data_IF_486856084511
#
_entry.id   IF_486856084511
#
_cell.length_a   1.000
_cell.length_b   1.000
_cell.length_c   1.000
_cell.angle_alpha   90.00
_cell.angle_beta   90.00
_cell.angle_gamma   90.00
#
_symmetry.space_group_name_H-M   'P 1'
#
loop_
_entity.id
_entity.type
_entity.pdbx_description
1 polymer ?
#
# COMPACT_ATOMS: atom_id res chain seq x y z
N UNK A 1 31.83 29.26 26.64
CA UNK A 1 31.54 28.43 27.74
C UNK A 1 29.89 28.95 27.36
N UNK A 2 28.82 27.16 27.54
CA UNK A 2 27.78 27.07 27.38
C UNK A 2 27.04 27.04 25.95
N UNK A 3 27.29 25.99 25.38
CA UNK A 3 26.24 25.11 24.36
C UNK A 3 24.96 25.04 25.19
N UNK A 4 23.80 24.92 24.91
CA UNK A 4 22.72 24.19 24.71
C UNK A 4 21.54 24.69 23.48
N UNK A 5 21.57 23.64 22.64
CA UNK A 5 20.26 23.31 22.12
C UNK A 5 18.75 22.97 22.99
N UNK A 6 17.73 23.40 22.47
CA UNK A 6 16.86 23.00 23.20
C UNK A 6 15.08 21.78 22.93
N UNK A 7 15.26 21.27 23.50
CA UNK A 7 14.29 19.88 22.60
C UNK A 7 13.08 20.43 23.18
N UNK A 8 12.36 21.28 22.91
CA UNK A 8 10.77 21.67 23.49
C UNK A 8 9.63 21.62 22.60
N UNK A 9 10.14 21.33 21.05
CA UNK A 9 8.21 21.23 20.46
C UNK A 9 7.81 20.01 20.52
N UNK A 10 9.01 18.72 20.66
CA UNK A 10 8.37 17.09 20.68
C UNK A 10 7.65 16.97 21.86
N UNK A 11 7.89 17.66 23.17
CA UNK A 11 7.07 17.38 24.33
C UNK A 11 5.49 18.15 24.48
N UNK A 12 5.52 18.60 23.61
CA UNK A 12 4.13 20.09 23.98
C UNK A 12 2.91 19.29 23.33
N UNK A 13 3.15 18.20 21.82
CA UNK A 13 2.52 17.44 21.07
C UNK A 13 2.10 15.96 21.62
N UNK A 14 3.26 15.59 22.70
CA UNK A 14 2.71 13.97 23.41
C UNK A 14 1.94 15.23 24.66
N UNK A 15 1.99 16.10 25.52
CA UNK A 15 1.53 17.21 26.24
C UNK A 15 0.05 17.20 26.18
N UNK A 16 -0.57 17.82 24.84
CA UNK A 16 -1.65 17.74 24.00
C UNK A 16 -2.11 16.56 24.13
N UNK A 17 -1.87 15.47 23.35
CA UNK A 17 -2.48 14.08 23.15
C UNK A 17 -3.12 13.18 24.28
N UNK A 18 -1.99 13.72 25.62
CA UNK A 18 -1.87 13.04 27.00
C UNK A 18 -3.31 14.19 28.10
N UNK A 19 -3.44 15.11 27.00
CA UNK A 19 -4.44 15.88 28.12
C UNK A 19 -5.59 15.69 27.89
N UNK A 20 -6.25 15.73 26.45
CA UNK A 20 -6.92 15.45 25.54
C UNK A 20 -7.74 14.10 26.19
N UNK A 21 -7.21 13.03 25.91
CA UNK A 21 -7.03 11.93 26.67
C UNK A 21 -7.67 11.74 28.29
N UNK A 22 -7.20 12.73 28.99
CA UNK A 22 -7.12 12.70 30.16
C UNK A 22 -8.18 13.78 30.54
N UNK A 23 -8.85 14.33 29.67
CA UNK A 23 -10.08 15.46 29.69
C UNK A 23 -11.31 14.46 29.48
N UNK A 24 -11.08 13.05 28.33
CA UNK A 24 -11.99 12.53 28.28
C UNK A 24 -12.40 11.62 29.23
N UNK A 25 -11.59 11.07 30.38
CA UNK A 25 -11.78 10.20 31.22
C UNK A 25 -12.15 10.83 32.45
N UNK A 26 -12.09 12.18 32.94
CA UNK A 26 -12.91 12.83 33.80
C UNK A 26 -14.05 12.77 33.53
N UNK A 27 -14.88 12.42 32.24
CA UNK A 27 -16.49 12.61 32.17
C UNK A 27 -17.30 11.21 32.39
N UNK A 28 -16.37 10.29 33.00
CA UNK A 28 -17.13 8.75 33.26
C UNK A 28 -16.95 8.60 34.80
N UNK A 29 -18.27 7.58 35.48
CA UNK A 29 -18.11 7.21 36.90
C UNK A 29 -16.99 6.30 36.99
N UNK A 30 -16.40 6.85 38.57
CA UNK A 30 -15.36 6.30 39.02
C UNK A 30 -15.14 4.93 38.66
N UNK A 31 -15.33 3.83 38.49
CA UNK A 31 -15.83 2.69 38.41
C UNK A 31 -15.14 2.04 37.14
N UNK A 32 -15.52 2.98 36.11
CA UNK A 32 -15.21 2.65 34.58
C UNK A 32 -13.72 2.93 34.33
N UNK A 33 -13.23 4.03 35.30
CA UNK A 33 -11.95 4.96 35.44
C UNK A 33 -10.99 3.84 35.56
N UNK A 34 -11.70 3.49 36.70
CA UNK A 34 -10.06 2.02 37.36
C UNK A 34 -10.37 0.90 36.37
N UNK A 35 -11.29 0.27 35.43
CA UNK A 35 -10.85 -0.75 34.53
C UNK A 35 -10.35 -0.09 33.36
N UNK A 36 -9.85 0.76 33.05
CA UNK A 36 -9.28 1.57 32.03
C UNK A 36 -7.96 1.39 31.92
N UNK A 37 -7.92 2.11 33.39
CA UNK A 37 -6.38 2.16 33.88
C UNK A 37 -5.51 1.07 34.13
N UNK A 38 -6.45 0.26 34.75
CA UNK A 38 -5.96 -1.18 34.39
C UNK A 38 -5.57 -1.99 33.17
N UNK A 39 -6.12 -1.58 32.32
CA UNK A 39 -6.19 -1.88 30.96
C UNK A 39 -4.79 -0.95 30.59
N UNK A 40 -4.54 0.06 31.06
CA UNK A 40 -3.47 0.93 30.68
C UNK A 40 -2.19 0.29 31.70
N UNK A 41 -1.82 -0.41 32.26
CA UNK A 41 -0.60 -0.92 32.76
C UNK A 41 -0.02 -1.80 31.66
N UNK A 42 1.17 -1.36 31.25
CA UNK A 42 2.12 -1.91 30.39
C UNK A 42 2.01 -3.68 30.83
N UNK A 43 1.52 -4.68 30.28
CA UNK A 43 2.28 -5.75 30.07
C UNK A 43 3.02 -6.02 29.83
N UNK A 44 3.90 -7.27 30.91
CA UNK A 44 5.28 -7.46 30.89
C UNK A 44 5.82 -7.68 29.43
N UNK A 45 6.88 -6.77 29.05
CA UNK A 45 7.51 -6.80 27.48
C UNK A 45 8.07 -8.08 27.29
N UNK A 46 7.54 -8.88 26.76
CA UNK A 46 7.42 -9.87 25.72
C UNK A 46 8.57 -9.28 24.22
N UNK A 47 8.92 -10.32 23.47
CA UNK A 47 9.73 -9.51 22.87
C UNK A 47 9.03 -9.24 21.10
N UNK A 48 7.79 -10.13 21.61
CA UNK A 48 6.77 -9.14 20.34
C UNK A 48 5.84 -8.33 20.68
N UNK A 49 6.23 -7.28 22.18
CA UNK A 49 5.63 -6.07 21.90
C UNK A 49 6.72 -4.85 21.28
N UNK A 50 8.03 -5.47 21.36
CA UNK A 50 9.36 -4.29 20.30
C UNK A 50 9.21 -4.82 19.06
N UNK A 51 8.70 -5.99 18.47
CA UNK A 51 8.54 -6.34 17.48
C UNK A 51 7.03 -5.31 16.33
N UNK A 52 6.37 -5.62 17.34
CA UNK A 52 5.30 -4.58 17.13
C UNK A 52 5.43 -3.33 16.79
N UNK A 53 5.87 -2.56 17.95
CA UNK A 53 6.71 -1.21 17.79
C UNK A 53 7.45 -0.30 17.23
N UNK A 54 8.30 -1.57 16.59
CA UNK A 54 9.18 -1.22 15.63
C UNK A 54 8.34 -1.91 14.09
N UNK A 55 7.37 -2.45 13.78
CA UNK A 55 6.49 -2.60 12.96
C UNK A 55 5.78 -1.44 12.71
N UNK A 56 5.32 -0.55 14.07
CA UNK A 56 4.36 0.11 13.91
C UNK A 56 5.60 1.35 13.58
N UNK A 57 6.85 2.03 13.95
CA UNK A 57 7.85 2.37 13.25
C UNK A 57 8.09 2.48 11.85
N UNK A 58 8.37 1.24 11.39
CA UNK A 58 9.02 1.38 10.15
C UNK A 58 7.51 1.68 9.30
N UNK A 59 6.11 1.56 9.58
CA UNK A 59 4.60 1.39 8.66
C UNK A 59 4.90 3.05 8.67
N UNK A 60 5.06 3.48 9.88
CA UNK A 60 4.65 5.04 9.82
C UNK A 60 6.08 5.80 9.23
N UNK A 61 7.24 5.08 9.31
CA UNK A 61 8.05 5.85 8.28
C UNK A 61 8.28 4.85 6.88
N UNK A 62 7.43 4.41 6.43
CA UNK A 62 7.07 3.93 5.06
C UNK A 62 6.18 4.53 5.00
N UNK A 63 5.09 5.37 5.52
CA UNK A 63 4.74 6.76 5.17
C UNK A 63 5.50 7.63 4.73
N UNK A 64 5.51 8.40 3.70
CA UNK A 64 6.12 9.51 3.20
C UNK A 64 5.66 10.61 4.44
N UNK A 65 6.80 10.85 5.41
CA UNK A 65 6.54 12.23 6.42
C UNK A 65 6.08 13.39 5.84
N UNK A 66 4.61 13.99 5.97
CA UNK A 66 3.94 14.77 5.77
C UNK A 66 4.68 16.21 6.39
N UNK A 67 5.88 16.48 5.19
CA UNK A 67 5.80 18.17 5.05
C UNK A 67 5.08 18.43 3.74
N UNK A 68 4.18 18.86 3.74
CA UNK A 68 3.21 20.00 3.05
C UNK A 68 4.27 21.00 2.92
N UNK A 69 4.78 21.49 1.44
CA UNK A 69 5.31 22.38 1.34
C UNK A 69 5.17 23.22 1.69
N UNK A 70 5.32 23.91 2.46
CA UNK A 70 4.79 25.42 3.13
C UNK A 70 5.83 27.06 2.19
N UNK A 71 5.04 27.35 1.39
CA UNK A 71 5.75 28.30 1.26
C UNK A 71 5.55 29.35 2.61
N UNK A 72 6.86 29.93 2.67
CA UNK A 72 6.69 30.69 3.89
C UNK A 72 5.29 32.27 3.77
N UNK A 73 4.76 32.20 4.50
CA UNK A 73 4.13 33.19 4.33
C UNK A 73 4.66 34.85 4.43
N UNK A 74 5.94 34.79 4.89
CA UNK A 74 6.98 35.43 5.35
C UNK A 74 7.52 36.87 4.59
N UNK A 75 6.85 36.64 3.05
CA UNK A 75 7.53 37.71 2.29
C UNK A 75 6.66 38.78 1.76
N UNK A 76 5.90 38.68 2.99
CA UNK A 76 5.44 40.38 3.16
C UNK A 76 5.54 41.27 4.36
N UNK A 77 5.89 42.10 4.96
CA UNK A 77 5.58 43.02 5.84
C UNK A 77 6.10 44.76 5.63
N UNK A 78 5.89 45.50 4.67
CA UNK A 78 5.49 46.69 4.74
C UNK A 78 6.57 47.84 5.80
N UNK A 79 7.41 48.32 4.30
CA UNK A 79 7.51 49.54 4.56
C UNK A 79 7.83 50.68 6.01
N UNK A 80 8.88 50.91 5.82
CA UNK A 80 9.74 52.42 6.84
C UNK A 80 11.08 52.78 7.36
N UNK A 81 11.03 54.18 6.21
CA UNK A 81 11.97 55.22 7.27
C UNK A 81 12.75 55.16 5.86
N UNK A 82 13.08 56.56 5.20
CA UNK A 82 14.24 57.16 5.24
C UNK A 82 15.75 57.08 4.35
N UNK A 83 15.57 58.03 3.15
CA UNK A 83 16.16 59.20 2.28
C UNK A 83 18.31 58.31 2.00
N UNK A 84 18.91 58.52 0.52
CA UNK A 84 18.20 59.67 -0.58
C UNK A 84 19.60 59.38 -1.53
N UNK A 85 18.92 58.84 -2.90
CA UNK A 85 20.01 59.98 -4.24
C UNK A 85 19.87 59.14 -5.28
N UNK A 86 19.27 60.48 -6.53
CA UNK A 86 19.99 60.52 -7.75
C UNK A 86 19.83 59.55 -8.44
N UNK A 87 19.08 59.85 -10.08
CA UNK A 87 19.62 59.69 -10.93
C UNK A 87 19.40 58.52 -11.60
N UNK A 88 19.21 58.51 -12.72
CA UNK A 88 18.95 59.01 -14.35
C UNK A 88 18.90 58.11 -15.43
N UNK A 89 18.26 57.73 -16.35
CA UNK A 89 17.98 56.89 -18.04
C UNK A 89 18.08 55.53 -17.98
N UNK A 90 17.99 54.83 -18.94
CA UNK A 90 17.78 55.13 -20.31
C UNK A 90 17.00 53.56 -20.73
N UNK A 91 16.29 53.41 -21.79
CA UNK A 91 15.63 52.41 -22.86
C UNK A 91 16.57 51.05 -23.02
N UNK A 92 16.06 50.07 -23.02
CA UNK A 92 15.61 49.27 -24.37
C UNK A 92 15.03 48.00 -23.97
N UNK A 93 14.45 47.80 -25.70
CA UNK A 93 13.58 46.82 -26.53
C UNK A 93 13.49 45.07 -26.14
N UNK A 94 12.45 44.30 -25.75
CA UNK A 94 12.15 43.02 -26.41
C UNK A 94 12.47 42.22 -25.60
N UNK A 95 11.50 41.54 -24.89
CA UNK A 95 11.19 40.21 -25.20
C UNK A 95 9.69 39.59 -24.40
N UNK A 96 9.54 38.86 -25.75
CA UNK A 96 8.41 37.89 -25.49
C UNK A 96 8.83 36.69 -24.79
N UNK A 97 8.16 35.71 -23.29
CA UNK A 97 8.33 34.55 -23.33
C UNK A 97 7.83 34.48 -22.05
N UNK A 98 6.67 33.98 -22.08
CA UNK A 98 5.36 33.50 -21.25
C UNK A 98 5.73 31.67 -21.02
N UNK A 99 6.92 31.67 -20.51
CA UNK A 99 6.60 30.02 -19.85
C UNK A 99 8.49 29.29 -19.52
N UNK A 100 8.47 30.02 -18.28
CA UNK A 100 9.51 29.13 -17.53
C UNK A 100 9.89 29.77 -15.61
N UNK A 101 8.58 29.69 -15.28
CA UNK A 101 8.72 29.78 -13.92
C UNK A 101 8.97 27.73 -13.18
N UNK A 102 9.99 27.52 -13.64
CA UNK A 102 10.52 26.40 -12.89
C UNK A 102 11.40 26.64 -11.61
N UNK A 103 10.86 26.76 -10.86
CA UNK A 103 11.44 26.61 -9.57
C UNK A 103 12.57 25.92 -9.23
N UNK A 104 14.12 26.93 -9.25
CA UNK A 104 14.93 26.52 -8.59
C UNK A 104 15.04 25.85 -7.24
N UNK A 105 14.74 25.24 -7.26
CA UNK A 105 15.01 24.85 -5.68
C UNK A 105 15.70 23.33 -5.50
N UNK A 106 16.68 23.60 -5.53
CA UNK A 106 18.16 22.33 -5.05
C UNK A 106 17.98 22.52 -3.56
N UNK A 107 16.69 22.07 -2.92
CA UNK A 107 16.63 21.19 -1.61
C UNK A 107 16.73 20.24 -1.67
N UNK A 108 17.40 19.39 -0.50
CA UNK A 108 17.95 18.23 -0.20
C UNK A 108 16.70 17.90 0.36
N UNK A 109 15.75 18.44 0.74
CA UNK A 109 14.52 18.18 1.66
C UNK A 109 13.38 17.67 0.00
N UNK A 110 13.50 18.20 -1.03
CA UNK A 110 12.61 17.51 -2.50
C UNK A 110 13.00 15.87 -2.88
N UNK A 111 14.10 15.55 -2.00
CA UNK A 111 15.22 14.65 -2.91
C UNK A 111 14.16 13.21 -2.53
N UNK A 112 13.30 13.31 -1.38
CA UNK A 112 12.69 12.40 -0.91
C UNK A 112 10.98 11.97 -1.30
N UNK A 113 10.66 13.42 -1.96
CA UNK A 113 9.75 13.30 -2.72
C UNK A 113 9.10 12.42 -3.94
N UNK A 114 8.83 11.70 -3.75
CA UNK A 114 8.18 10.22 -4.80
C UNK A 114 7.60 10.67 -6.18
N UNK A 115 7.11 12.30 -6.22
CA UNK A 115 6.58 12.78 -7.31
C UNK A 115 7.59 13.69 -7.76
N UNK A 116 8.15 14.29 -7.11
CA UNK A 116 9.48 15.56 -7.80
C UNK A 116 10.50 14.83 -8.43
N UNK A 117 11.03 13.83 -7.83
CA UNK A 117 12.16 12.83 -8.56
C UNK A 117 11.63 12.32 -9.49
N UNK A 118 10.23 11.45 -9.74
CA UNK A 118 10.03 10.95 -10.89
C UNK A 118 9.98 12.44 -11.82
N UNK A 119 8.90 13.11 -11.86
CA UNK A 119 8.68 14.18 -12.62
C UNK A 119 9.69 14.36 -13.42
N UNK A 120 11.08 15.02 -12.54
CA UNK A 120 12.38 15.01 -12.63
C UNK A 120 13.16 14.14 -13.69
N UNK A 121 12.73 13.01 -13.76
CA UNK A 121 13.48 11.68 -14.43
C UNK A 121 12.33 12.03 -15.85
N UNK A 122 11.36 12.98 -16.11
CA UNK A 122 10.45 13.12 -17.25
C UNK A 122 9.82 11.79 -17.56
N UNK A 123 9.42 10.81 -16.14
CA UNK A 123 8.21 10.08 -15.73
C UNK A 123 7.02 10.75 -16.06
N UNK A 124 5.81 9.65 -16.80
CA UNK A 124 4.59 10.49 -16.73
C UNK A 124 4.09 10.45 -15.19
N UNK A 125 3.59 11.67 -14.43
CA UNK A 125 2.45 11.32 -13.51
C UNK A 125 1.79 10.81 -12.86
N UNK A 126 2.42 10.00 -12.14
CA UNK A 126 0.89 9.02 -11.66
C UNK A 126 -0.15 10.04 -10.87
N UNK A 127 -1.05 10.24 -11.28
CA UNK A 127 -2.52 10.71 -10.42
C UNK A 127 -3.71 9.51 -9.86
N UNK A 128 -4.02 9.02 -8.60
CA UNK A 128 -5.20 8.17 -8.23
C UNK A 128 -6.31 8.85 -8.70
N UNK A 129 -6.47 10.40 -8.60
CA UNK A 129 -8.30 10.51 -8.35
C UNK A 129 -8.05 10.71 -9.54
N UNK A 130 -7.36 10.98 -10.83
CA UNK A 130 -7.45 10.90 -12.22
C UNK A 130 -7.35 9.62 -12.91
N UNK A 131 -6.60 8.61 -12.05
CA UNK A 131 -6.65 7.11 -12.79
C UNK A 131 -7.62 6.36 -12.98
N UNK A 132 -7.93 5.88 -14.53
CA UNK A 132 -9.44 5.81 -15.07
C UNK A 132 -9.18 3.88 -15.27
N UNK A 133 -7.91 3.55 -15.23
CA UNK A 133 -8.22 1.85 -15.31
C UNK A 133 -7.38 0.93 -13.75
N UNK A 134 -7.75 0.28 -13.98
CA UNK A 134 -6.96 -0.74 -13.07
C UNK A 134 -6.79 -2.25 -13.22
N UNK A 135 -5.61 -2.94 -13.21
CA UNK A 135 -5.45 -4.14 -13.78
C UNK A 135 -5.02 -5.01 -12.20
N UNK A 136 -5.98 -5.77 -11.65
CA UNK A 136 -5.01 -6.56 -10.82
C UNK A 136 -4.01 -8.38 -11.37
N UNK A 137 -3.44 -8.26 -10.34
CA UNK A 137 -2.61 -9.51 -10.73
C UNK A 137 -2.31 -10.24 -9.59
N UNK A 138 -2.43 -10.84 -9.31
CA UNK A 138 -2.08 -11.58 -7.58
C UNK A 138 -2.74 -13.12 -7.62
N UNK A 139 -3.11 -13.49 -5.85
CA UNK A 139 -3.66 -14.86 -5.51
C UNK A 139 -4.53 -14.61 -4.94
N UNK A 140 -5.32 -15.47 -4.13
CA UNK A 140 -6.08 -15.35 -3.21
C UNK A 140 -6.43 -14.98 -2.52
N UNK A 141 -5.56 -13.61 -1.77
CA UNK A 141 -5.46 -12.76 -1.77
C UNK A 141 -6.60 -11.43 -1.88
N UNK A 142 -6.30 -11.54 -3.39
CA UNK A 142 -6.98 -10.15 -4.55
C UNK A 142 -8.12 -10.79 -5.32
N UNK A 143 -8.19 -12.42 -5.40
CA UNK A 143 -9.12 -13.24 -5.91
C UNK A 143 -10.62 -12.85 -5.98
N UNK A 144 -11.45 -12.63 -7.24
CA UNK A 144 -12.55 -12.65 -6.61
C UNK A 144 -13.14 -14.28 -6.47
N UNK A 145 -14.26 -14.25 -5.23
CA UNK A 145 -14.38 -15.68 -5.00
C UNK A 145 -15.82 -16.17 -6.16
N UNK A 146 -16.72 -15.01 -6.98
CA UNK A 146 -17.34 -15.13 -7.81
C UNK A 146 -16.03 -14.40 -9.48
N UNK A 147 -15.65 -14.95 -10.15
CA UNK A 147 -14.90 -14.67 -11.12
C UNK A 147 -16.03 -13.98 -12.17
N UNK A 148 -16.35 -12.87 -12.18
CA UNK A 148 -16.60 -12.36 -13.99
C UNK A 148 -15.83 -13.34 -14.93
N UNK A 149 -16.01 -14.08 -15.46
CA UNK A 149 -15.44 -14.77 -16.60
C UNK A 149 -14.93 -14.30 -18.21
N UNK A 150 -14.29 -12.89 -17.48
CA UNK A 150 -13.92 -12.23 -18.75
C UNK A 150 -13.32 -13.28 -20.47
N UNK A 151 -13.23 -14.05 -19.98
CA UNK A 151 -12.86 -15.40 -20.74
C UNK A 151 -13.78 -15.68 -21.73
N UNK A 152 -15.15 -15.25 -20.99
CA UNK A 152 -16.96 -16.11 -21.79
C UNK A 152 -17.20 -15.05 -22.84
N UNK A 153 -16.68 -13.80 -22.63
CA UNK A 153 -17.17 -13.29 -23.18
C UNK A 153 -16.87 -11.28 -23.91
N UNK A 154 -15.29 -11.72 -23.11
CA UNK A 154 -14.14 -10.89 -23.75
C UNK A 154 -14.27 -9.92 -22.46
N UNK A 155 -13.79 -8.35 -23.22
CA UNK A 155 -14.38 -7.68 -22.42
C UNK A 155 -15.37 -6.60 -22.99
N UNK A 156 -16.39 -7.22 -23.91
CA UNK A 156 -17.37 -6.70 -24.75
C UNK A 156 -18.70 -6.49 -23.34
N UNK A 157 -19.01 -7.28 -21.84
CA UNK A 157 -19.89 -7.10 -21.45
C UNK A 157 -19.54 -5.86 -20.32
N UNK A 158 -17.85 -5.61 -21.01
CA UNK A 158 -17.40 -3.83 -19.90
C UNK A 158 -16.59 -4.22 -18.84
N UNK A 159 -16.33 -3.57 -17.55
CA UNK A 159 -16.15 -4.22 -16.32
C UNK A 159 -16.92 -4.55 -15.44
N UNK A 160 -16.38 -5.18 -14.19
CA UNK A 160 -17.53 -5.73 -13.46
C UNK A 160 -17.98 -4.55 -12.68
N UNK A 161 -19.20 -4.54 -12.57
CA UNK A 161 -20.25 -3.68 -11.75
C UNK A 161 -21.35 -4.45 -10.98
N UNK A 162 -21.54 -3.75 -9.60
CA UNK A 162 -22.58 -4.15 -8.87
C UNK A 162 -21.72 -4.74 -7.76
N UNK A 163 -20.40 -4.68 -7.70
CA UNK A 163 -19.67 -5.21 -6.55
C UNK A 163 -20.05 -5.40 -5.45
N UNK A 164 -21.03 -4.09 -4.89
CA UNK A 164 -21.22 -3.85 -3.89
C UNK A 164 -22.46 -4.73 -3.42
N UNK A 165 -23.21 -5.79 -4.32
CA UNK A 165 -24.00 -6.50 -3.23
C UNK A 165 -23.24 -8.04 -2.76
N UNK A 166 -22.18 -8.20 -2.68
CA UNK A 166 -21.13 -8.85 -2.37
C UNK A 166 -20.91 -9.06 -1.23
N UNK A 167 -20.86 -9.07 0.08
CA UNK A 167 -20.28 -9.74 1.20
C UNK A 167 -19.04 -10.78 0.72
N UNK A 168 -17.92 -10.43 1.84
CA UNK A 168 -17.03 -11.33 1.21
C UNK A 168 -15.87 -10.90 0.09
N UNK A 169 -16.18 -9.66 -0.66
CA UNK A 169 -15.14 -8.67 -1.46
C UNK A 169 -13.79 -9.05 -1.01
N UNK A 170 -12.76 -8.95 -1.97
CA UNK A 170 -11.11 -8.68 -1.27
C UNK A 170 -10.71 -7.19 -1.58
N UNK A 171 -9.84 -7.05 -0.89
CA UNK A 171 -8.80 -5.53 -0.45
C UNK A 171 -9.26 -4.82 -1.93
N UNK A 172 -8.59 -5.39 -3.01
CA UNK A 172 -8.95 -4.88 -4.44
C UNK A 172 -9.90 -4.33 -4.69
N UNK A 173 -11.24 -5.16 -4.68
CA UNK A 173 -12.56 -5.13 -4.64
C UNK A 173 -12.73 -4.07 -3.91
N UNK A 174 -12.93 -4.13 -3.12
CA UNK A 174 -13.17 -2.39 -1.71
C UNK A 174 -12.42 -1.82 -2.28
N UNK A 175 -11.62 -1.46 -2.58
CA UNK A 175 -10.59 -0.86 -2.79
C UNK A 175 -11.44 0.33 -4.36
N UNK A 176 -11.92 -0.32 -5.54
CA UNK A 176 -12.49 0.14 -6.56
C UNK A 176 -13.52 0.14 -6.17
N UNK A 177 -14.60 -0.61 -5.11
CA UNK A 177 -16.05 -0.35 -5.18
C UNK A 177 -16.33 0.86 -4.34
N UNK A 178 -15.31 1.17 -3.03
CA UNK A 178 -15.36 2.07 -1.76
C UNK A 178 -15.30 3.27 -2.70
N UNK A 179 -14.06 3.63 -3.05
CA UNK A 179 -13.19 4.64 -3.48
C UNK A 179 -12.97 5.40 -5.12
N UNK A 180 -14.08 4.87 -5.60
CA UNK A 180 -13.98 5.01 -7.36
C UNK A 180 -15.46 4.95 -7.82
N UNK A 181 -15.62 5.45 -8.78
CA UNK A 181 -16.77 6.11 -9.15
C UNK A 181 -17.07 4.64 -11.02
N UNK A 182 -17.50 3.76 -11.29
CA UNK A 182 -17.65 2.72 -11.50
C UNK A 182 -17.96 3.31 -13.14
N UNK A 183 -18.25 4.83 -13.58
CA UNK A 183 -18.60 5.10 -14.38
C UNK A 183 -17.40 6.22 -15.17
N UNK A 184 -16.02 6.62 -14.23
CA UNK A 184 -15.44 7.47 -14.48
C UNK A 184 -13.71 6.22 -14.31
N UNK A 185 -14.13 4.70 -13.78
CA UNK A 185 -12.76 3.90 -13.67
C UNK A 185 -13.07 2.88 -13.97
N UNK A 186 -12.85 2.13 -14.79
CA UNK A 186 -12.67 0.57 -15.32
C UNK A 186 -12.03 -0.15 -14.57
N UNK A 187 -12.14 -1.43 -14.02
CA UNK A 187 -11.09 -2.69 -13.30
C UNK A 187 -11.36 -3.63 -13.82
N UNK A 188 -10.25 -4.82 -13.94
CA UNK A 188 -10.20 -5.79 -14.20
C UNK A 188 -9.00 -7.12 -12.94
N UNK A 189 -10.01 -8.10 -12.43
CA UNK A 189 -9.06 -9.08 -12.03
C UNK A 189 -8.65 -10.31 -12.43
N UNK A 190 -7.14 -10.19 -12.65
CA UNK A 190 -6.76 -11.21 -13.49
C UNK A 190 -6.42 -12.65 -11.93
N UNK A 191 -6.67 -12.17 -10.47
CA UNK A 191 -5.95 -12.88 -9.43
C UNK A 191 -6.30 -14.48 -9.88
N UNK A 192 -5.47 -15.36 -9.26
CA UNK A 192 -5.82 -16.76 -8.98
C UNK A 192 -5.50 -17.37 -7.93
N UNK A 193 -6.48 -17.47 -7.27
CA UNK A 193 -6.39 -18.72 -6.19
C UNK A 193 -4.96 -19.93 -6.16
N UNK A 194 -4.25 -19.97 -5.41
CA UNK A 194 -2.86 -20.55 -5.47
C UNK A 194 -1.79 -20.25 -6.16
N UNK A 195 -1.86 -18.96 -7.09
CA UNK A 195 -1.08 -18.21 -7.88
C UNK A 195 0.17 -18.35 -7.45
N UNK A 196 1.37 -18.56 -8.12
CA UNK A 196 2.82 -18.46 -7.75
C UNK A 196 3.54 -17.46 -8.64
N UNK A 197 4.44 -17.11 -8.27
CA UNK A 197 5.23 -15.80 -9.41
C UNK A 197 5.89 -16.73 -10.57
N UNK A 198 6.62 -17.74 -10.38
CA UNK A 198 7.22 -18.35 -11.53
C UNK A 198 7.18 -19.98 -11.07
N UNK A 199 6.08 -20.35 -12.39
CA UNK A 199 6.08 -21.89 -12.46
C UNK A 199 7.34 -22.52 -12.27
N UNK A 200 8.50 -22.20 -12.98
CA UNK A 200 9.61 -23.21 -13.08
C UNK A 200 10.62 -22.62 -11.91
N UNK A 201 10.60 -22.16 -10.74
CA UNK A 201 11.24 -21.41 -9.79
C UNK A 201 10.27 -22.51 -8.71
N UNK A 202 9.17 -22.09 -8.49
CA UNK A 202 8.15 -22.42 -7.30
C UNK A 202 6.55 -22.62 -8.03
N UNK A 203 6.41 -24.12 -8.36
CA UNK A 203 5.32 -24.47 -9.05
C UNK A 203 4.05 -24.33 -8.17
N UNK A 204 2.43 -23.59 -8.64
CA UNK A 204 1.96 -23.89 -7.37
C UNK A 204 1.75 -25.24 -6.92
N UNK A 205 0.55 -25.12 -6.18
CA UNK A 205 0.09 -26.30 -5.37
C UNK A 205 -0.45 -27.21 -6.72
N UNK A 206 -1.42 -26.62 -6.73
CA UNK A 206 -2.25 -27.04 -8.32
C UNK A 206 -1.99 -26.42 -9.11
N UNK A 207 -1.99 -27.15 -10.41
CA UNK A 207 -1.74 -26.70 -11.87
C UNK A 207 -2.17 -25.73 -12.06
N UNK A 208 -3.57 -25.85 -12.28
CA UNK A 208 -5.07 -25.50 -12.47
C UNK A 208 -4.59 -24.00 -11.74
N UNK A 209 -3.95 -23.57 -10.91
CA UNK A 209 -3.93 -21.63 -10.10
C UNK A 209 -3.12 -21.21 -11.14
N UNK A 210 -2.19 -21.91 -12.11
CA UNK A 210 -1.52 -21.22 -12.38
C UNK A 210 -0.44 -20.55 -12.39
N UNK A 211 0.60 -19.24 -12.27
CA UNK A 211 1.17 -18.42 -12.60
C UNK A 211 1.16 -17.05 -12.73
N UNK A 212 2.11 -16.05 -12.51
CA UNK A 212 1.93 -14.55 -13.03
C UNK A 212 1.70 -14.53 -14.46
N UNK A 213 2.46 -15.59 -15.38
CA UNK A 213 3.11 -15.69 -16.70
C UNK A 213 0.80 -16.03 -17.26
N UNK A 214 0.75 -16.53 -16.95
CA UNK A 214 -0.94 -17.00 -16.99
C UNK A 214 -1.76 -15.66 -17.10
N UNK A 215 -1.37 -15.23 -15.88
CA UNK A 215 -2.50 -13.52 -15.88
C UNK A 215 -1.81 -12.88 -16.88
N UNK A 216 -1.05 -12.38 -16.84
CA UNK A 216 -0.11 -11.59 -18.11
C UNK A 216 -0.39 -11.83 -19.77
N UNK A 217 -0.61 -13.71 -19.82
CA UNK A 217 -0.69 -13.67 -20.71
C UNK A 217 -2.23 -13.79 -21.40
N UNK A 218 -2.92 -13.56 -20.44
CA UNK A 218 -4.68 -13.23 -20.19
C UNK A 218 -5.00 -11.76 -20.31
N UNK A 219 -3.95 -11.36 -19.87
CA UNK A 219 -4.11 -9.62 -19.62
C UNK A 219 -3.42 -9.36 -21.47
N UNK A 220 -2.68 -9.94 -21.51
CA UNK A 220 -1.87 -9.58 -23.49
C UNK A 220 -3.17 -9.93 -24.69
N UNK A 221 -3.73 -11.36 -24.35
CA UNK A 221 -4.79 -11.85 -25.43
C UNK A 221 -5.76 -10.73 -25.10
N UNK A 222 -6.58 -10.16 -24.06
CA UNK A 222 -7.52 -9.61 -23.98
C UNK A 222 -7.65 -7.67 -23.80
N UNK A 223 -6.09 -7.29 -23.82
CA UNK A 223 -5.94 -6.03 -23.80
C UNK A 223 -5.26 -5.49 -24.69
N UNK A 224 -4.28 -6.05 -25.63
CA UNK A 224 -3.63 -5.84 -26.40
C UNK A 224 -3.62 -5.56 -28.02
N UNK A 225 -2.77 -5.28 -28.60
CA UNK A 225 -1.64 -4.49 -28.65
C UNK A 225 -2.47 -2.87 -28.05
N UNK A 226 -1.74 -1.48 -28.26
CA UNK A 226 -1.97 -0.51 -27.45
C UNK A 226 -2.47 0.19 -28.71
N UNK A 227 -3.66 1.47 -28.42
CA UNK A 227 -4.61 1.39 -27.58
C UNK A 227 -5.19 -0.01 -27.59
N UNK A 228 -5.37 -0.33 -26.16
CA UNK A 228 -6.36 -1.99 -26.05
C UNK A 228 -7.68 -1.68 -26.72
N UNK A 229 -8.83 -2.58 -26.29
CA UNK A 229 -9.64 -2.51 -27.05
C UNK A 229 -10.63 -1.44 -26.93
N UNK A 230 -11.13 -0.99 -28.06
CA UNK A 230 -11.70 0.25 -27.77
C UNK A 230 -12.67 0.68 -26.85
N UNK A 231 -13.68 -0.42 -26.36
CA UNK A 231 -14.47 -0.26 -24.73
C UNK A 231 -13.65 0.00 -24.13
N UNK A 232 -12.23 -0.50 -23.68
CA UNK A 232 -11.28 -0.17 -22.48
C UNK A 232 -10.63 1.13 -22.42
N UNK A 233 -9.71 1.03 -24.34
CA UNK A 233 -8.79 2.28 -24.27
C UNK A 233 -8.23 2.78 -23.43
N UNK A 234 -6.94 1.74 -22.60
CA UNK A 234 -6.06 2.02 -21.51
C UNK A 234 -5.30 2.23 -22.28
N UNK A 235 -4.46 3.43 -21.30
CA UNK A 235 -2.77 3.72 -21.58
C UNK A 235 -2.16 3.72 -20.57
N UNK A 236 -1.28 3.83 -20.65
CA UNK A 236 0.17 3.71 -19.49
C UNK A 236 -0.02 4.44 -18.09
N UNK A 237 -0.13 6.01 -19.21
CA UNK A 237 0.04 7.45 -18.29
C UNK A 237 -1.42 7.10 -17.38
N UNK A 238 -2.85 6.24 -17.66
CA UNK A 238 -3.84 6.61 -16.75
C UNK A 238 -4.59 5.07 -16.13
N UNK A 239 -3.37 4.08 -16.23
CA UNK A 239 -4.11 2.88 -15.91
C UNK A 239 -2.92 2.55 -14.54
N UNK A 240 -2.99 2.11 -13.81
CA UNK A 240 -2.63 1.24 -12.04
C UNK A 240 -2.46 -0.28 -12.53
N UNK A 241 -1.59 -0.82 -12.95
CA UNK A 241 -1.29 -2.11 -12.49
C UNK A 241 -0.79 -2.69 -11.14
N UNK A 242 -1.65 -3.58 -10.72
CA UNK A 242 -1.40 -3.80 -9.41
C UNK A 242 -0.71 -5.07 -9.50
N UNK A 243 -0.11 -5.73 -8.08
CA UNK A 243 0.81 -6.95 -8.08
C UNK A 243 0.85 -7.03 -6.61
N UNK A 244 -0.15 -8.42 -6.58
CA UNK A 244 0.14 -8.91 -4.95
C UNK A 244 0.33 -10.26 -5.29
N UNK A 245 1.41 -10.98 -5.19
CA UNK A 245 2.13 -12.51 -5.50
C UNK A 245 3.16 -12.49 -4.52
N UNK A 246 3.25 -13.82 -4.40
CA UNK A 246 4.69 -14.95 -3.29
C UNK A 246 3.91 -15.33 -2.27
N UNK A 247 3.08 -15.41 -1.73
CA UNK A 247 2.23 -15.94 -0.68
C UNK A 247 2.63 -16.98 -0.87
N UNK A 248 1.91 -17.90 -1.99
CA UNK A 248 2.09 -19.06 -2.64
C UNK A 248 3.08 -19.71 -2.79
N UNK A 249 4.26 -19.33 -3.08
CA UNK A 249 5.84 -19.26 -2.99
C UNK A 249 6.07 -19.84 -2.02
N UNK A 250 6.49 -18.58 -1.35
CA UNK A 250 6.73 -19.04 0.06
C UNK A 250 6.01 -19.80 1.02
N UNK A 251 4.70 -19.77 0.61
CA UNK A 251 3.87 -21.50 1.61
C UNK A 251 4.58 -22.63 0.81
N UNK A 252 4.54 -22.66 -0.49
CA UNK A 252 4.81 -23.79 -0.99
C UNK A 252 6.48 -24.59 -0.66
N UNK A 253 7.32 -23.45 -0.45
CA UNK A 253 8.56 -23.83 0.09
C UNK A 253 8.79 -24.22 1.41
N UNK A 254 7.92 -23.44 2.19
CA UNK A 254 7.56 -24.09 3.43
C UNK A 254 6.96 -25.17 3.96
N UNK A 255 5.89 -25.72 2.96
CA UNK A 255 5.03 -27.06 2.72
C UNK A 255 6.33 -28.14 2.33
N UNK A 256 7.13 -27.61 1.53
CA UNK A 256 8.10 -28.93 0.67
C UNK A 256 9.61 -28.99 1.42
N UNK A 257 9.06 -28.22 2.41
CA UNK A 257 10.31 -28.31 3.71
C UNK A 257 11.39 -27.98 2.63
N UNK A 258 11.79 -26.81 2.30
CA UNK A 258 13.13 -26.57 1.44
C UNK A 258 14.27 -26.17 3.00
N UNK A 259 15.54 -27.28 3.10
CA UNK A 259 16.19 -26.69 3.28
C UNK A 259 16.74 -25.27 3.28
N UNK A 260 17.45 -24.52 4.73
CA UNK A 260 17.38 -23.36 4.92
C UNK A 260 18.80 -22.45 3.96
N UNK A 261 18.97 -23.41 2.98
CA UNK A 261 19.73 -22.44 2.10
C UNK A 261 19.12 -22.49 0.61
N UNK A 262 18.24 -23.39 0.82
CA UNK A 262 17.51 -23.39 -0.86
C UNK A 262 16.39 -22.54 -0.57
N UNK A 263 15.91 -22.43 0.36
CA UNK A 263 14.97 -21.37 0.84
C UNK A 263 14.96 -19.98 0.54
N UNK A 264 16.26 -20.17 1.31
CA UNK A 264 16.75 -18.45 1.44
C UNK A 264 17.27 -18.11 -0.01
N UNK A 265 17.90 -19.19 -0.64
CA UNK A 265 18.57 -18.79 -2.59
C UNK A 265 17.09 -18.92 -3.42
N UNK A 266 16.44 -19.21 -3.15
CA UNK A 266 14.99 -19.42 -4.02
C UNK A 266 13.96 -18.04 -3.45
N UNK A 267 13.87 -17.66 -2.45
CA UNK A 267 13.51 -16.28 -1.66
C UNK A 267 13.66 -15.33 -2.58
N UNK A 268 14.87 -15.05 -2.11
CA UNK A 268 16.11 -14.05 -2.81
C UNK A 268 15.85 -14.12 -4.32
N UNK A 269 15.22 -15.08 -5.48
CA UNK A 269 15.18 -15.13 -6.26
C UNK A 269 13.81 -14.38 -6.71
N UNK A 270 12.90 -15.09 -6.04
CA UNK A 270 11.31 -14.43 -6.79
C UNK A 270 11.23 -13.15 -7.11
N UNK A 271 11.93 -11.63 -6.22
CA UNK A 271 11.46 -10.37 -6.65
C UNK A 271 11.95 -10.67 -8.10
N UNK A 272 13.45 -10.55 -8.45
CA UNK A 272 13.93 -10.57 -9.83
C UNK A 272 12.62 -11.00 -10.66
N UNK A 273 12.42 -12.40 -10.50
CA UNK A 273 12.02 -13.45 -11.74
C UNK A 273 10.41 -12.71 -11.44
N UNK A 274 9.63 -11.80 -10.11
CA UNK A 274 8.87 -10.96 -10.56
C UNK A 274 9.17 -9.75 -11.19
N UNK A 275 10.02 -9.03 -11.61
CA UNK A 275 9.98 -7.47 -12.24
C UNK A 275 10.29 -8.44 -13.54
N UNK A 276 10.79 -9.35 -13.50
CA UNK A 276 11.14 -10.12 -15.01
C UNK A 276 9.91 -10.10 -15.82
N UNK A 277 9.10 -10.20 -14.96
CA UNK A 277 7.64 -10.95 -15.62
C UNK A 277 6.93 -9.58 -15.73
N UNK A 278 6.97 -8.59 -15.04
CA UNK A 278 6.38 -7.22 -15.26
C UNK A 278 7.20 -6.24 -16.37
N UNK A 279 8.49 -6.72 -16.73
CA UNK A 279 9.53 -5.98 -17.98
C UNK A 279 8.36 -6.62 -18.90
N UNK A 280 6.94 -7.68 -19.07
CA UNK A 280 6.71 -7.82 -20.17
C UNK A 280 5.80 -6.79 -20.07
N UNK A 281 4.71 -6.95 -19.04
CA UNK A 281 3.82 -5.70 -18.97
C UNK A 281 4.39 -4.27 -19.53
N UNK A 282 5.77 -3.77 -18.72
CA UNK A 282 5.87 -2.36 -19.33
C UNK A 282 6.32 -2.79 -20.81
N UNK A 283 6.75 -3.37 -21.55
CA UNK A 283 6.80 -3.86 -22.66
C UNK A 283 5.64 -3.48 -23.37
N UNK A 284 4.38 -3.95 -23.26
CA UNK A 284 2.78 -3.86 -23.39
C UNK A 284 2.43 -2.28 -22.81
N UNK A 285 3.49 -1.12 -22.88
CA UNK A 285 2.57 -0.05 -22.39
C UNK A 285 2.51 0.31 -20.69
N UNK A 286 2.70 -0.91 -20.04
CA UNK A 286 2.12 -0.42 -18.51
C UNK A 286 3.23 0.65 -17.74
N UNK A 287 2.72 1.76 -17.90
CA UNK A 287 3.74 2.84 -16.82
C UNK A 287 3.63 2.96 -15.03
N UNK A 288 2.40 3.05 -14.38
CA UNK A 288 2.26 2.98 -12.85
C UNK A 288 2.05 1.26 -12.55
N UNK A 289 2.65 0.96 -11.27
CA UNK A 289 2.92 -0.29 -10.94
C UNK A 289 2.68 0.05 -9.44
N UNK A 290 2.14 -0.81 -8.74
CA UNK A 290 1.54 -0.78 -7.20
C UNK A 290 1.93 -2.83 -6.96
N UNK A 291 2.85 -2.27 -6.20
CA UNK A 291 3.21 -3.80 -5.25
C UNK A 291 3.42 -3.84 -3.63
N UNK A 292 3.01 -5.25 -3.20
CA UNK A 292 3.23 -5.15 -1.50
C UNK A 292 3.85 -5.80 -1.19
N UNK A 293 4.31 -5.66 -0.16
CA UNK A 293 5.12 -6.23 0.98
C UNK A 293 4.56 -8.23 1.30
N UNK A 294 4.88 -8.80 1.61
CA UNK A 294 4.06 -9.90 2.06
C UNK A 294 3.80 -9.65 3.36
N UNK A 295 2.68 -10.18 3.68
CA UNK A 295 2.21 -10.44 5.20
C UNK A 295 3.05 -11.48 6.29
N UNK A 296 3.45 -10.96 7.24
CA UNK A 296 3.47 -12.44 7.97
C UNK A 296 2.85 -13.40 8.50
N UNK A 297 2.88 -14.05 7.30
CA UNK A 297 2.19 -15.24 7.07
C UNK A 297 1.79 -16.18 7.85
N UNK A 298 3.21 -16.89 8.90
CA UNK A 298 3.05 -17.38 10.21
C UNK A 298 2.32 -16.90 11.38
N UNK A 299 1.62 -16.11 11.00
CA UNK A 299 0.44 -15.42 12.19
C UNK A 299 -0.27 -15.96 11.88
N UNK A 300 -0.85 -16.42 10.87
CA UNK A 300 -1.78 -17.49 10.68
C UNK A 300 -2.39 -18.17 11.20
N UNK A 301 -3.53 -18.44 11.79
CA UNK A 301 -4.04 -19.51 13.41
C UNK A 301 -3.84 -21.05 12.76
N UNK A 302 -3.96 -20.90 11.95
CA UNK A 302 -3.38 -22.38 11.35
C UNK A 302 -1.76 -23.14 11.93
N UNK A 303 -1.11 -22.08 12.06
CA UNK A 303 0.50 -22.33 12.21
C UNK A 303 0.83 -22.11 13.50
N UNK A 304 -0.14 -21.66 14.66
CA UNK A 304 -0.51 -21.47 16.19
C UNK A 304 -1.10 -22.93 16.77
N UNK A 305 -2.19 -23.72 16.12
CA UNK A 305 -2.39 -24.66 16.29
C UNK A 305 -2.15 -25.91 17.19
N UNK A 306 -2.48 -26.26 18.20
CA UNK A 306 -1.54 -27.11 19.22
C UNK A 306 -1.79 -28.38 19.18
N UNK A 307 -2.09 -28.85 17.70
CA UNK A 307 -1.93 -29.98 17.21
C UNK A 307 -0.65 -30.44 16.43
N UNK A 308 0.22 -29.53 16.63
CA UNK A 308 1.75 -29.02 16.49
C UNK A 308 2.16 -28.98 14.31
N UNK A 309 1.07 -29.16 13.98
CA UNK A 309 0.93 -29.42 12.67
C UNK A 309 0.92 -27.59 11.92
N UNK A 310 2.10 -27.87 11.23
CA UNK A 310 3.33 -26.89 11.16
C UNK A 310 3.89 -25.80 11.60
N UNK A 311 4.39 -26.14 12.75
CA UNK A 311 5.33 -25.70 13.81
C UNK A 311 6.84 -25.38 12.50
N UNK A 312 7.19 -26.68 11.89
CA UNK A 312 8.24 -26.50 11.00
C UNK A 312 7.90 -25.43 9.66
N UNK A 313 6.40 -25.74 9.53
CA UNK A 313 6.56 -24.75 8.41
C UNK A 313 5.60 -23.10 8.93
N UNK A 314 6.18 -22.69 10.07
CA UNK A 314 5.75 -21.79 10.77
C UNK A 314 7.26 -20.89 10.14
N UNK A 315 8.36 -21.26 10.69
CA UNK A 315 9.40 -20.87 10.86
C UNK A 315 10.34 -20.90 9.61
N UNK A 316 9.96 -21.37 8.57
CA UNK A 316 10.54 -21.44 7.35
C UNK A 316 9.86 -20.59 6.46
N UNK A 317 8.11 -19.93 6.96
CA UNK A 317 7.48 -19.26 6.42
C UNK A 317 7.69 -17.87 6.65
N UNK A 318 8.25 -17.70 7.98
CA UNK A 318 8.96 -16.33 8.51
C UNK A 318 10.00 -16.01 8.02
N UNK A 319 10.90 -16.97 7.69
CA UNK A 319 12.26 -16.94 6.55
C UNK A 319 12.23 -16.38 5.41
N UNK A 320 11.24 -17.30 4.47
CA UNK A 320 10.95 -16.99 3.50
C UNK A 320 10.46 -15.83 3.20
N UNK A 321 9.32 -15.05 3.91
CA UNK A 321 8.81 -13.74 3.99
C UNK A 321 10.09 -12.85 4.36
N UNK A 322 10.66 -12.91 5.17
CA UNK A 322 11.72 -11.74 5.58
C UNK A 322 12.60 -11.67 4.23
N UNK A 323 13.24 -12.82 3.49
CA UNK A 323 14.19 -12.63 2.62
C UNK A 323 12.94 -11.99 1.26
N UNK A 324 11.95 -12.14 1.01
CA UNK A 324 11.17 -11.64 -0.06
C UNK A 324 10.92 -10.13 0.27
N UNK A 325 10.17 -10.12 1.10
CA UNK A 325 10.33 -8.71 1.59
C UNK A 325 11.73 -7.99 1.66
N UNK A 326 13.23 -8.39 1.97
CA UNK A 326 14.44 -7.80 2.08
C UNK A 326 14.53 -7.00 0.64
N UNK A 327 14.18 -8.46 -0.18
CA UNK A 327 14.74 -7.98 -1.56
C UNK A 327 13.95 -7.75 -2.47
N UNK A 328 12.48 -7.43 -2.44
CA UNK A 328 11.70 -6.69 -3.14
C UNK A 328 11.88 -5.23 -3.50
N UNK A 329 12.21 -4.55 -2.46
CA UNK A 329 12.43 -3.23 -2.67
C UNK A 329 13.96 -2.83 -3.59
N UNK A 330 14.81 -3.55 -3.62
CA UNK A 330 16.26 -4.13 -4.35
C UNK A 330 15.50 -4.40 -6.06
N UNK A 331 14.96 -5.07 -6.24
CA UNK A 331 14.24 -5.53 -7.10
C UNK A 331 13.16 -4.63 -7.99
N UNK A 332 12.74 -3.87 -7.54
CA UNK A 332 12.14 -2.26 -7.83
C UNK A 332 12.79 -1.32 -8.09
N UNK A 333 13.95 -0.88 -7.33
CA UNK A 333 14.65 0.46 -7.52
C UNK A 333 15.69 -0.56 -8.82
N UNK A 334 16.56 -1.77 -8.70
CA UNK A 334 16.73 -2.24 -9.93
C UNK A 334 16.01 -2.32 -11.65
N UNK A 335 14.41 -2.39 -11.48
CA UNK A 335 13.50 -2.23 -12.33
C UNK A 335 13.20 -1.32 -12.63
N UNK A 336 13.60 -0.04 -11.99
CA UNK A 336 13.22 1.22 -11.88
C UNK A 336 14.56 1.99 -13.17
N UNK A 337 15.20 1.87 -12.59
CA UNK A 337 16.50 2.14 -13.49
C UNK A 337 16.56 1.34 -14.72
N UNK A 338 16.54 0.12 -14.84
CA UNK A 338 16.50 -0.07 -16.20
C UNK A 338 15.18 -0.18 -16.85
N UNK A 339 14.38 0.80 -16.55
CA UNK A 339 12.70 0.83 -16.93
C UNK A 339 12.52 2.17 -16.84
N UNK A 340 12.91 3.28 -17.45
CA UNK A 340 13.16 4.52 -16.87
C UNK A 340 11.44 5.34 -17.05
N UNK A 341 10.77 4.72 -17.40
CA UNK A 341 9.12 5.28 -18.03
C UNK A 341 8.60 4.69 -16.56
N UNK A 342 8.93 3.48 -16.39
CA UNK A 342 7.94 2.98 -14.58
C UNK A 342 7.90 3.70 -13.49
N UNK A 343 6.83 3.88 -12.80
CA UNK A 343 6.78 4.11 -11.52
C UNK A 343 6.03 2.99 -10.68
N UNK A 344 7.11 2.52 -9.94
CA UNK A 344 6.96 1.88 -9.02
C UNK A 344 6.74 2.33 -7.75
N UNK A 345 5.28 1.57 -6.93
CA UNK A 345 5.00 2.10 -5.26
C UNK A 345 5.08 0.99 -4.73
N UNK A 346 5.70 0.88 -3.43
CA UNK A 346 5.51 -0.50 -2.36
C UNK A 346 4.62 -0.21 -1.12
N UNK A 347 3.23 -0.70 -0.72
CA UNK A 347 2.88 -0.76 -0.10
C UNK A 347 2.49 -1.68 1.06
N UNK A 348 3.58 -1.13 2.05
CA UNK A 348 3.98 -2.18 3.08
C UNK A 348 2.87 -3.04 3.70
N UNK A 349 2.51 -4.19 3.32
CA UNK A 349 1.34 -4.93 4.12
C UNK A 349 1.67 -5.66 4.98
N UNK A 350 2.97 -5.71 5.27
CA UNK A 350 3.33 -6.50 6.29
C UNK A 350 3.55 -5.42 7.59
N UNK A 351 3.31 -4.49 7.88
CA UNK A 351 3.37 -3.49 8.45
C UNK A 351 2.59 -3.28 9.05
N UNK A 352 1.17 -2.94 7.89
CA UNK A 352 -0.13 -2.62 8.47
C UNK A 352 -0.71 -4.19 8.81
N UNK A 353 -0.11 -5.08 8.73
CA UNK A 353 -0.61 -6.38 9.38
C UNK A 353 -0.66 -6.77 10.95
N UNK A 354 0.80 -6.22 11.12
CA UNK A 354 1.41 -6.68 12.26
C UNK A 354 0.61 -5.47 13.30
N UNK A 355 0.22 -4.05 12.44
CA UNK A 355 -0.46 -3.08 13.22
C UNK A 355 -1.48 -3.93 13.69
N UNK A 356 -2.33 -3.66 12.66
CA UNK A 356 -3.57 -4.44 12.91
C UNK A 356 -3.80 -5.86 14.07
N UNK A 357 -3.38 -6.73 13.72
CA UNK A 357 -3.23 -7.57 14.39
C UNK A 357 -2.30 -7.14 16.15
N UNK A 358 -2.31 -6.25 16.07
CA UNK A 358 -1.18 -6.04 17.64
C UNK A 358 -2.42 -4.66 18.50
N UNK A 359 -3.48 -4.57 17.62
CA UNK A 359 -3.94 -3.73 17.92
C UNK A 359 -5.21 -3.47 17.21
N UNK A 360 -6.17 -4.53 17.39
CA UNK A 360 -7.66 -5.09 16.59
C UNK A 360 -8.23 -3.80 17.25
N UNK A 361 -8.67 -3.34 18.03
CA UNK A 361 -9.81 -2.65 18.55
C UNK A 361 -10.25 -1.28 17.74
N UNK A 362 -8.69 -0.83 17.69
CA UNK A 362 -8.46 0.45 17.12
C UNK A 362 -9.28 0.68 15.34
N UNK A 363 -8.90 -0.68 14.74
CA UNK A 363 -9.15 -1.00 13.30
C UNK A 363 -10.88 -1.66 13.37
N UNK A 364 -11.78 -1.71 14.68
CA UNK A 364 -12.81 -2.76 14.83
C UNK A 364 -13.36 -3.73 14.85
N UNK A 365 -11.53 -4.62 15.04
CA UNK A 365 -11.56 -5.99 15.17
C UNK A 365 -11.80 -6.44 16.89
N UNK A 366 -12.30 -7.47 16.62
CA UNK A 366 -11.83 -8.45 18.28
C UNK A 366 -11.32 -9.52 18.43
N UNK A 367 -10.76 -10.27 17.56
CA UNK A 367 -9.65 -11.45 17.65
C UNK A 367 -8.79 -11.62 16.54
N UNK A 368 -7.43 -11.71 16.54
CA UNK A 368 -6.45 -12.07 15.17
C UNK A 368 -6.53 -13.40 15.58
N UNK A 369 -6.40 -14.50 16.41
CA UNK A 369 -5.94 -15.78 16.77
C UNK A 369 -7.29 -16.75 16.65
N UNK A 370 -8.70 -16.43 16.49
CA UNK A 370 -9.89 -16.93 15.98
C UNK A 370 -10.27 -17.18 14.58
N UNK A 371 -10.06 -18.22 14.20
CA UNK A 371 -10.64 -18.50 12.45
C UNK A 371 -12.27 -19.36 12.74
N UNK A 372 -12.69 -19.27 13.63
CA UNK A 372 -14.02 -19.98 13.66
C UNK A 372 -14.87 -19.40 15.03
N UNK A 373 -15.89 -19.46 15.23
CA UNK A 373 -17.10 -19.38 16.13
C UNK A 373 -18.09 -19.20 16.20
N UNK A 374 -18.85 -19.75 17.29
CA UNK A 374 -20.15 -20.44 17.31
C UNK A 374 -20.71 -19.63 17.90
N UNK A 375 -22.05 -19.07 17.69
CA UNK A 375 -23.44 -18.23 19.18
C UNK A 375 -24.37 -18.81 18.88
N UNK A 376 -24.42 -19.25 20.10
CA UNK A 376 -25.97 -20.18 20.38
C UNK A 376 -25.58 -21.85 19.00
N UNK A 377 -24.71 -22.34 19.15
CA UNK A 377 -24.60 -23.14 18.63
C UNK A 377 -24.83 -22.95 17.22
N UNK A 378 -24.93 -21.67 16.68
CA UNK A 378 -24.98 -21.60 14.80
C UNK A 378 -23.83 -20.50 14.73
N UNK A 379 -22.77 -20.94 13.34
CA UNK A 379 -21.79 -20.87 12.64
C UNK A 379 -22.56 -18.76 12.71
N UNK A 380 -21.30 -17.92 12.96
CA UNK A 380 -21.45 -16.67 12.81
C UNK A 380 -20.83 -15.97 11.33
N UNK A 381 -20.80 -14.99 10.90
CA UNK A 381 -19.97 -14.30 10.03
C UNK A 381 -18.71 -13.86 10.77
N UNK A 382 -17.61 -13.97 10.54
CA UNK A 382 -16.81 -14.04 11.20
C UNK A 382 -16.09 -12.55 11.04
N UNK A 383 -15.93 -11.53 9.76
CA UNK A 383 -16.13 -10.27 9.78
C UNK A 383 -16.62 -9.40 10.54
N UNK A 384 -17.89 -9.84 10.42
CA UNK A 384 -19.10 -8.81 11.09
C UNK A 384 -18.65 -8.92 12.65
N UNK A 385 -18.32 -9.96 13.06
CA UNK A 385 -17.78 -10.02 14.33
C UNK A 385 -16.38 -9.87 14.79
N UNK A 386 -15.86 -9.11 13.96
CA UNK A 386 -14.34 -8.47 13.81
C UNK A 386 -13.58 -9.48 13.68
N UNK A 387 -13.90 -10.49 13.81
CA UNK A 387 -12.38 -11.60 13.35
C UNK A 387 -11.46 -11.42 12.25
N UNK A 388 -10.26 -11.12 12.44
CA UNK A 388 -9.31 -10.97 11.28
C UNK A 388 -9.04 -12.09 10.52
N UNK A 389 -9.55 -13.32 10.45
CA UNK A 389 -9.99 -14.71 9.81
C UNK A 389 -10.90 -15.60 9.80
N UNK A 390 -11.41 -15.10 8.57
CA UNK A 390 -12.54 -16.07 8.07
C UNK A 390 -12.23 -17.55 7.94
N UNK A 391 -10.90 -18.12 7.80
CA UNK A 391 -9.92 -19.60 7.52
C UNK A 391 -9.10 -19.41 8.18
N UNK A 392 -8.47 -20.91 8.56
CA UNK A 392 -6.94 -20.66 9.27
C UNK A 392 -5.83 -19.47 8.55
N UNK A 393 -5.96 -19.39 7.14
CA UNK A 393 -5.30 -18.90 6.46
C UNK A 393 -5.46 -17.36 5.63
N UNK A 394 -6.68 -16.97 5.61
CA UNK A 394 -7.29 -16.21 5.00
C UNK A 394 -7.95 -14.88 6.11
N UNK A 395 -7.23 -13.78 5.71
CA UNK A 395 -8.26 -12.65 6.69
C UNK A 395 -9.61 -11.95 5.97
N UNK A 396 -10.47 -11.87 6.99
CA UNK A 396 -11.82 -11.65 6.95
C UNK A 396 -12.14 -10.51 6.08
N UNK A 397 -12.72 -10.43 5.56
CA UNK A 397 -13.47 -8.91 4.59
C UNK A 397 -13.47 -7.79 5.33
N UNK A 398 -13.62 -7.86 6.40
CA UNK A 398 -13.38 -6.78 7.58
C UNK A 398 -11.82 -6.34 7.34
N UNK A 399 -10.88 -6.89 7.37
CA UNK A 399 -9.18 -6.88 7.40
C UNK A 399 -9.12 -6.67 5.87
N UNK A 400 -9.75 -7.00 4.54
CA UNK A 400 -9.97 -6.55 3.39
C UNK A 400 -10.61 -5.21 3.36
N UNK A 401 -11.36 -4.41 4.14
CA UNK A 401 -12.11 -3.11 3.75
C UNK A 401 -10.61 -1.90 4.46
N UNK A 402 -9.67 -2.91 5.83
CA UNK A 402 -8.92 -2.04 6.27
C UNK A 402 -7.78 -1.87 5.15
N UNK A 403 -7.34 -2.93 4.47
CA UNK A 403 -6.28 -2.92 3.68
C UNK A 403 -6.82 -1.51 2.33
N UNK A 404 -7.60 -2.09 1.55
CA UNK A 404 -8.39 -1.03 0.61
C UNK A 404 -8.26 0.43 1.34
N UNK A 405 -8.69 0.57 2.33
CA UNK A 405 -8.53 1.80 3.10
C UNK A 405 -7.16 2.54 3.08
N UNK A 406 -6.14 1.52 3.59
CA UNK A 406 -4.54 2.15 3.32
C UNK A 406 -4.14 2.42 2.09
N UNK A 407 -4.44 1.29 1.55
CA UNK A 407 -3.88 1.56 -0.04
C UNK A 407 -4.70 2.75 -0.30
N UNK A 408 -6.03 3.31 -0.54
CA UNK A 408 -6.32 4.47 -1.08
C UNK A 408 -5.41 5.62 -0.15
N UNK A 409 -5.45 5.43 0.87
CA UNK A 409 -4.46 6.78 1.31
C UNK A 409 -3.17 7.13 0.73
N UNK A 410 -2.49 5.71 0.96
CA UNK A 410 -1.22 5.42 0.26
C UNK A 410 -1.08 5.94 -1.02
N UNK A 411 -2.05 5.83 -2.03
CA UNK A 411 -2.17 6.16 -3.47
C UNK A 411 -2.66 7.58 -3.84
N UNK A 412 -3.06 8.17 -3.01
CA UNK A 412 -3.60 9.37 -2.81
C UNK A 412 -1.94 10.30 -2.58
N UNK A 413 -1.40 9.79 -1.69
CA UNK A 413 -0.06 10.49 -0.94
C UNK A 413 1.11 10.13 -2.24
N UNK A 414 0.87 9.29 -3.15
CA UNK A 414 1.11 9.29 -4.18
C UNK A 414 1.12 9.82 -5.51
N UNK A 415 0.23 10.54 -5.32
CA UNK A 415 -0.51 11.37 -6.65
C UNK A 415 -0.30 12.48 -6.90
N UNK A 416 0.00 12.96 -7.89
CA UNK A 416 0.59 14.63 -8.66
C UNK A 416 -0.33 15.59 -7.88
N UNK A 417 -2.05 15.24 -7.52
CA UNK A 417 -2.86 16.15 -7.58
C UNK A 417 -2.66 16.80 -5.51
N UNK A 418 -1.88 15.49 -4.83
CA UNK A 418 -1.62 16.11 -3.33
C UNK A 418 -0.69 16.48 -2.75
N UNK A 419 0.31 17.19 -4.26
CA UNK A 419 1.62 17.56 -4.26
C UNK A 419 1.66 18.49 -5.23
N UNK A 420 0.93 19.37 -6.41
CA UNK A 420 0.77 20.51 -6.75
C UNK A 420 -0.36 21.06 -6.41
N UNK A 421 0.10 22.42 -6.35
CA UNK A 421 -0.81 23.27 -6.05
C UNK A 421 -2.20 23.50 -7.54
N UNK A 422 -2.23 23.07 -8.39
CA UNK A 422 -3.47 22.66 -9.20
C UNK A 422 -4.53 22.23 -8.54
N UNK A 423 -4.64 21.69 -7.25
CA UNK A 423 -5.40 21.49 -6.61
C UNK A 423 -6.24 22.91 -5.87
N UNK A 424 -7.18 23.71 -6.92
CA UNK A 424 -7.89 24.66 -5.66
C UNK A 424 -7.91 24.71 -4.42
N UNK A 425 -7.12 25.84 -3.85
CA UNK A 425 -6.79 25.92 -2.31
C UNK A 425 -7.92 25.32 -1.32
N UNK A 426 -7.62 24.03 -1.25
CA UNK A 426 -8.20 23.97 0.13
C UNK A 426 -7.25 25.05 1.44
N UNK A 427 -7.89 26.34 1.61
CA UNK A 427 -7.36 26.86 2.67
C UNK A 427 -7.12 25.73 4.11
N UNK A 428 -5.67 25.60 4.03
CA UNK A 428 -5.12 24.73 5.18
C UNK A 428 -5.00 26.30 6.26
N UNK A 429 -6.50 25.92 7.06
CA UNK A 429 -6.73 27.07 8.31
C UNK A 429 -5.77 26.56 9.13
N UNK A 430 -4.52 28.10 9.14
CA UNK A 430 -3.31 27.65 10.10
C UNK A 430 -3.69 27.75 11.48
#
# INVERSE_FOLDING_TARGET
MADRTSPSRRRLVLIFGALVFASLIALYPTHTRDRVLALARPAPTTAQSIDGIEALQRFVTTFPQLKLPHPDPAATSSAGVLATGTSKADTDTANSDHDSALLDLDNEEDADNFYLKRTRAGRAAFDWPTTGKMFIFGDSFSSLPTRPDYRRNGVGDGHPTGLNKHIGLKWADYLYNTFKDPKAMQYWNFARDGATIDFSLVPPRLEESGSFDDQVAEFKALFTPMPGPKAVNWHGENTLFVVLLGINDVREMARREFSPPALHRTANQLPPALMHRVSTLYGLGARHFLFFSLAALDHAPKYALDSGIGHNVSSHLRRATACFNTKLPQSLAEFEESHPHANTMLFDWEGLYATVSSYPEVFGLTDCSRFTMTVRGKKVDQGRMGLCYQDPSHPTWTIAQTLARSVNGFLHRHSRSFWLPDTTDTEIHA
#
